data_IF_401407524905
#
_entry.id   IF_401407524905
#
_cell.length_a   1.000
_cell.length_b   1.000
_cell.length_c   1.000
_cell.angle_alpha   90.00
_cell.angle_beta   90.00
_cell.angle_gamma   90.00
#
_symmetry.space_group_name_H-M   'P 1'
#
loop_
_entity.id
_entity.type
_entity.pdbx_description
1 polymer ?
2 polymer ?
3 polymer ?
4 non-polymer ?
5 non-polymer ?
6 water ?
#
# COMPACT_ATOMS: atom_id res chain seq x y z
N UNK A 5 -2.61 0.27 -18.13
CA UNK A 5 -2.89 1.28 -17.06
C UNK A 5 -3.90 2.33 -17.51
N UNK A 6 -4.70 2.83 -16.57
CA UNK A 6 -5.65 3.90 -16.89
C UNK A 6 -4.91 5.19 -17.25
N UNK A 7 -5.43 5.88 -18.25
CA UNK A 7 -4.74 6.99 -18.89
C UNK A 7 -4.30 8.06 -17.91
N UNK A 8 -5.10 8.31 -16.89
CA UNK A 8 -4.87 9.42 -15.97
C UNK A 8 -4.25 8.95 -14.62
N UNK A 9 -3.82 7.70 -14.58
CA UNK A 9 -3.33 7.12 -13.34
C UNK A 9 -2.16 7.93 -12.79
N UNK A 10 -2.09 8.06 -11.46
CA UNK A 10 -0.86 8.47 -10.79
C UNK A 10 -0.71 9.99 -10.75
N UNK A 11 -1.74 10.70 -11.19
CA UNK A 11 -1.72 12.15 -11.20
C UNK A 11 -2.81 12.61 -10.25
N UNK A 12 -2.39 13.24 -9.17
CA UNK A 12 -3.31 13.56 -8.08
C UNK A 12 -4.04 14.87 -8.36
N UNK A 13 -5.37 14.86 -8.24
CA UNK A 13 -6.17 16.07 -8.44
C UNK A 13 -5.66 17.28 -7.64
N UNK A 14 -5.19 17.08 -6.39
CA UNK A 14 -4.80 18.21 -5.55
C UNK A 14 -3.32 18.55 -5.65
N UNK A 15 -2.58 17.81 -6.48
CA UNK A 15 -1.16 18.07 -6.59
C UNK A 15 -0.77 18.13 -8.08
N UNK A 16 -0.45 17.00 -8.73
CA UNK A 16 -0.05 17.05 -10.12
C UNK A 16 -1.01 17.75 -11.05
N UNK A 17 -2.31 17.52 -10.90
CA UNK A 17 -3.27 18.15 -11.81
C UNK A 17 -3.28 19.68 -11.74
N UNK A 18 -2.94 20.22 -10.58
CA UNK A 18 -2.95 21.66 -10.27
C UNK A 18 -1.56 22.26 -10.27
N UNK A 19 -0.56 21.42 -10.55
CA UNK A 19 0.85 21.76 -10.41
C UNK A 19 1.21 22.29 -9.02
N UNK A 20 0.73 21.59 -7.99
CA UNK A 20 1.21 21.83 -6.64
C UNK A 20 2.04 20.63 -6.20
N UNK A 21 3.07 20.90 -5.41
CA UNK A 21 4.04 19.91 -4.93
C UNK A 21 3.66 19.63 -3.49
N UNK A 22 3.74 18.38 -3.05
CA UNK A 22 3.51 18.09 -1.63
C UNK A 22 4.80 18.35 -0.89
N UNK A 23 4.73 18.30 0.44
CA UNK A 23 5.83 18.77 1.27
C UNK A 23 7.08 17.89 1.28
N UNK A 24 6.99 16.62 0.85
CA UNK A 24 8.17 15.78 0.86
C UNK A 24 8.47 15.05 -0.43
N UNK A 25 7.76 15.33 -1.54
CA UNK A 25 8.05 14.60 -2.75
C UNK A 25 9.44 14.90 -3.29
N UNK A 26 9.94 16.10 -3.01
CA UNK A 26 11.29 16.50 -3.41
C UNK A 26 12.39 15.57 -2.85
N UNK A 27 12.21 15.10 -1.62
CA UNK A 27 13.10 14.11 -1.02
C UNK A 27 13.22 12.87 -1.90
N UNK A 28 12.13 12.45 -2.54
CA UNK A 28 12.18 11.29 -3.44
C UNK A 28 12.98 11.65 -4.68
N UNK A 29 12.66 12.79 -5.31
CA UNK A 29 13.38 13.23 -6.52
C UNK A 29 14.91 13.31 -6.27
N UNK A 30 15.26 13.84 -5.12
CA UNK A 30 16.67 14.03 -4.76
C UNK A 30 17.41 12.71 -4.60
N UNK A 31 16.66 11.65 -4.27
CA UNK A 31 17.23 10.29 -4.15
C UNK A 31 17.46 9.64 -5.52
N UNK A 32 16.81 10.14 -6.57
CA UNK A 32 16.86 9.47 -7.89
C UNK A 32 18.07 9.95 -8.67
N UNK A 33 19.25 9.51 -8.23
CA UNK A 33 20.50 9.98 -8.81
C UNK A 33 20.89 9.08 -9.99
N UNK B 1 2.41 3.45 10.92
CA UNK B 1 3.68 4.03 10.43
C UNK B 1 4.46 4.59 11.62
N UNK B 2 5.70 4.16 11.77
CA UNK B 2 6.56 4.65 12.84
C UNK B 2 7.46 5.76 12.32
N UNK B 3 7.51 6.87 13.06
CA UNK B 3 8.37 8.00 12.74
C UNK B 3 8.00 8.67 11.40
N UNK B 4 6.72 8.66 11.04
CA UNK B 4 6.28 9.35 9.86
C UNK B 4 5.66 10.70 10.21
N UNK B 5 4.83 11.21 9.31
CA UNK B 5 4.14 12.50 9.58
C UNK B 5 2.73 12.42 9.03
N UNK B 6 1.88 13.36 9.46
CA UNK B 6 0.52 13.43 8.93
C UNK B 6 0.59 13.67 7.43
N UNK B 7 -0.17 12.87 6.67
CA UNK B 7 -0.41 13.11 5.28
C UNK B 7 -1.09 14.45 5.05
N UNK B 8 -0.80 15.03 3.89
CA UNK B 8 -1.59 16.17 3.43
C UNK B 8 -2.88 15.64 2.86
N UNK B 9 -3.89 16.47 2.84
CA UNK B 9 -5.16 16.15 2.17
C UNK B 9 -4.97 15.87 0.68
N UNK B 10 -5.53 14.77 0.23
CA UNK B 10 -5.39 14.32 -1.15
C UNK B 10 -4.01 13.88 -1.57
N UNK B 11 -3.11 13.66 -0.61
CA UNK B 11 -1.72 13.30 -0.89
C UNK B 11 -1.59 11.87 -1.42
N UNK B 12 -2.49 11.00 -1.03
CA UNK B 12 -2.44 9.60 -1.41
C UNK B 12 -3.83 9.13 -1.79
N UNK B 13 -4.39 9.64 -2.88
CA UNK B 13 -5.83 9.45 -3.17
C UNK B 13 -6.17 8.04 -3.63
N UNK B 14 -5.13 7.23 -3.82
CA UNK B 14 -5.29 5.77 -4.07
C UNK B 14 -5.31 4.93 -2.76
N UNK B 15 -5.22 5.56 -1.60
CA UNK B 15 -5.12 4.82 -0.34
C UNK B 15 -6.48 4.28 0.00
N UNK B 16 -6.51 3.01 0.38
CA UNK B 16 -7.73 2.31 0.73
C UNK B 16 -7.55 1.70 2.11
N UNK B 17 -8.59 1.79 2.93
CA UNK B 17 -8.70 1.09 4.19
C UNK B 17 -9.54 -0.18 3.98
N UNK B 18 -8.95 -1.29 4.41
CA UNK B 18 -9.62 -2.56 4.48
C UNK B 18 -10.23 -2.63 5.86
N UNK B 19 -11.55 -2.80 5.90
CA UNK B 19 -12.33 -2.60 7.10
C UNK B 19 -13.25 -3.83 7.37
N UNK B 20 -13.10 -4.42 8.55
CA UNK B 20 -13.90 -5.55 8.97
C UNK B 20 -15.29 -5.04 9.40
N UNK B 21 -16.33 -5.72 8.94
CA UNK B 21 -17.72 -5.32 9.20
C UNK B 21 -18.13 -5.50 10.65
N UNK B 22 -17.82 -6.68 11.19
CA UNK B 22 -18.11 -6.97 12.62
C UNK B 22 -17.07 -7.92 13.24
N UNK B 23 -16.35 -7.48 14.26
CA UNK B 23 -16.42 -6.11 14.79
C UNK B 23 -15.80 -5.07 13.82
N UNK B 24 -16.12 -3.79 14.04
CA UNK B 24 -15.76 -2.73 13.12
C UNK B 24 -14.34 -2.32 13.42
N UNK B 25 -13.41 -2.81 12.60
CA UNK B 25 -12.00 -2.49 12.79
C UNK B 25 -11.23 -2.41 11.46
N UNK B 26 -10.09 -1.72 11.53
CA UNK B 26 -9.11 -1.63 10.45
C UNK B 26 -8.37 -2.95 10.41
N UNK B 27 -8.30 -3.54 9.22
CA UNK B 27 -7.54 -4.76 9.03
C UNK B 27 -6.20 -4.47 8.40
N UNK B 28 -6.19 -3.58 7.40
CA UNK B 28 -5.03 -3.45 6.54
C UNK B 28 -5.21 -2.21 5.67
N UNK B 29 -4.12 -1.80 5.04
CA UNK B 29 -4.19 -0.86 3.89
C UNK B 29 -4.39 -1.65 2.62
N UNK B 30 -4.53 -0.91 1.53
CA UNK B 30 -4.80 -1.43 0.22
C UNK B 30 -4.69 -0.22 -0.72
N UNK B 31 -4.87 -0.41 -2.01
CA UNK B 31 -4.74 0.70 -2.97
C UNK B 31 -5.70 0.52 -4.12
N UNK B 32 -6.20 1.66 -4.62
CA UNK B 32 -7.08 1.74 -5.76
C UNK B 32 -6.28 1.78 -7.06
N UNK B 33 -6.41 0.74 -7.88
CA UNK B 33 -5.70 0.72 -9.19
C UNK B 33 -6.59 0.96 -10.45
N UNK B 34 -7.90 0.97 -10.27
CA UNK B 34 -8.89 1.37 -11.29
C UNK B 34 -10.19 1.68 -10.56
N UNK B 35 -11.26 2.02 -11.30
CA UNK B 35 -12.57 2.27 -10.68
C UNK B 35 -13.20 1.05 -10.00
N UNK B 36 -12.75 -0.16 -10.32
CA UNK B 36 -13.32 -1.37 -9.72
C UNK B 36 -12.33 -2.35 -9.10
N UNK B 37 -11.04 -2.02 -9.07
CA UNK B 37 -10.05 -2.95 -8.55
C UNK B 37 -9.18 -2.34 -7.45
N UNK B 38 -9.01 -3.13 -6.39
CA UNK B 38 -8.20 -2.76 -5.25
C UNK B 38 -7.13 -3.82 -5.03
N UNK B 39 -5.90 -3.36 -4.80
CA UNK B 39 -4.74 -4.21 -4.57
C UNK B 39 -4.39 -4.19 -3.07
N UNK B 40 -4.05 -5.36 -2.54
CA UNK B 40 -3.60 -5.48 -1.14
C UNK B 40 -2.68 -6.72 -0.98
N UNK B 41 -2.26 -6.96 0.25
CA UNK B 41 -1.44 -8.14 0.55
C UNK B 41 -2.36 -9.33 0.74
N UNK B 42 -2.02 -10.47 0.14
CA UNK B 42 -2.75 -11.72 0.39
C UNK B 42 -2.92 -12.04 1.88
N UNK B 43 -1.90 -11.76 2.72
CA UNK B 43 -2.01 -12.16 4.11
C UNK B 43 -3.05 -11.33 4.89
N UNK B 44 -3.48 -10.20 4.33
CA UNK B 44 -4.56 -9.42 4.91
C UNK B 44 -5.91 -10.14 4.83
N UNK B 45 -6.01 -11.08 3.88
CA UNK B 45 -7.24 -11.83 3.60
C UNK B 45 -7.17 -13.30 3.99
N UNK B 46 -5.98 -13.88 3.88
CA UNK B 46 -5.77 -15.31 4.08
C UNK B 46 -4.46 -15.55 4.83
N UNK B 47 -4.59 -16.10 6.03
CA UNK B 47 -3.44 -16.49 6.84
C UNK B 47 -3.89 -17.61 7.84
N UNK B 48 -3.93 -18.85 7.33
CA UNK B 48 -4.36 -20.02 8.12
C UNK B 48 -3.74 -20.23 9.50
N UNK B 49 -2.45 -19.89 9.68
CA UNK B 49 -1.86 -20.06 10.99
C UNK B 49 -2.59 -19.30 12.11
N UNK B 50 -3.28 -18.21 11.76
CA UNK B 50 -4.06 -17.43 12.71
C UNK B 50 -5.56 -17.57 12.52
N UNK B 51 -5.99 -18.64 11.85
CA UNK B 51 -7.38 -18.82 11.42
C UNK B 51 -7.99 -17.62 10.72
N UNK B 52 -7.22 -16.97 9.86
CA UNK B 52 -7.72 -15.87 9.03
C UNK B 52 -8.01 -16.40 7.64
N UNK B 53 -9.28 -16.30 7.24
CA UNK B 53 -9.69 -16.65 5.90
C UNK B 53 -10.97 -15.92 5.52
N UNK B 54 -10.88 -14.60 5.32
CA UNK B 54 -12.08 -13.77 5.07
C UNK B 54 -12.78 -14.10 3.74
N UNK B 55 -14.11 -13.99 3.73
CA UNK B 55 -14.89 -14.01 2.49
C UNK B 55 -15.25 -12.56 2.14
N UNK B 56 -15.81 -12.39 0.95
CA UNK B 56 -16.21 -11.07 0.46
C UNK B 56 -17.12 -10.33 1.44
N UNK B 57 -18.08 -11.05 2.01
CA UNK B 57 -19.10 -10.43 2.86
C UNK B 57 -18.62 -10.00 4.23
N UNK B 58 -17.43 -10.42 4.63
CA UNK B 58 -16.85 -10.02 5.91
C UNK B 58 -16.27 -8.60 5.88
N UNK B 59 -16.09 -8.06 4.68
CA UNK B 59 -15.20 -6.92 4.46
C UNK B 59 -15.84 -5.75 3.75
N UNK B 60 -15.27 -4.57 4.02
CA UNK B 60 -15.54 -3.36 3.26
C UNK B 60 -14.22 -2.68 2.96
N UNK B 61 -14.21 -1.94 1.86
CA UNK B 61 -13.10 -1.03 1.58
C UNK B 61 -13.62 0.38 1.72
N UNK B 62 -12.81 1.24 2.36
CA UNK B 62 -13.11 2.66 2.51
C UNK B 62 -12.05 3.45 1.77
N UNK B 63 -12.52 4.21 0.78
CA UNK B 63 -11.73 4.97 -0.16
C UNK B 63 -11.93 6.47 0.06
N UNK B 64 -10.85 7.23 -0.10
CA UNK B 64 -10.88 8.70 0.02
C UNK B 64 -10.67 9.24 1.41
N UNK B 65 -10.20 8.40 2.32
CA UNK B 65 -10.15 8.75 3.74
C UNK B 65 -8.89 9.46 4.13
N UNK B 66 -9.00 10.21 5.22
CA UNK B 66 -7.86 10.84 5.84
C UNK B 66 -7.87 10.47 7.34
N UNK B 67 -8.91 10.88 8.05
CA UNK B 67 -9.07 10.47 9.44
C UNK B 67 -9.13 8.94 9.52
N UNK B 68 -8.53 8.36 10.56
CA UNK B 68 -8.59 6.90 10.78
C UNK B 68 -10.00 6.44 11.19
N UNK B 69 -10.53 7.03 12.27
CA UNK B 69 -11.80 6.54 12.89
C UNK B 69 -13.08 7.25 12.48
N UNK B 70 -12.97 8.47 11.94
CA UNK B 70 -14.15 9.28 11.66
C UNK B 70 -14.82 8.74 10.44
N UNK B 71 -16.15 8.79 10.41
CA UNK B 71 -16.87 8.60 9.16
C UNK B 71 -16.83 9.97 8.44
N UNK B 72 -16.23 9.98 7.25
CA UNK B 72 -15.90 11.23 6.54
C UNK B 72 -16.96 11.51 5.48
N UNK B 73 -18.05 12.04 5.99
CA UNK B 73 -19.25 12.26 5.23
C UNK B 73 -18.95 13.20 4.07
N UNK B 74 -19.47 12.86 2.89
CA UNK B 74 -19.28 13.63 1.66
C UNK B 74 -17.84 13.53 1.05
N UNK B 75 -16.95 12.76 1.68
CA UNK B 75 -15.55 12.62 1.20
C UNK B 75 -15.22 11.15 0.87
N UNK B 76 -15.29 10.31 1.89
CA UNK B 76 -15.01 8.90 1.71
C UNK B 76 -16.16 8.22 1.03
N UNK B 77 -15.82 7.18 0.27
CA UNK B 77 -16.78 6.26 -0.28
C UNK B 77 -16.49 4.84 0.24
N UNK B 78 -17.55 4.15 0.67
CA UNK B 78 -17.47 2.79 1.18
C UNK B 78 -18.05 1.83 0.14
N UNK B 79 -17.28 0.78 -0.18
CA UNK B 79 -17.61 -0.15 -1.25
C UNK B 79 -17.59 -1.58 -0.75
N UNK B 80 -18.50 -2.39 -1.28
CA UNK B 80 -18.61 -3.81 -0.98
C UNK B 80 -17.81 -4.56 -2.00
N UNK B 81 -17.37 -5.75 -1.63
CA UNK B 81 -16.54 -6.62 -2.49
C UNK B 81 -17.41 -7.54 -3.28
N UNK B 82 -17.17 -7.61 -4.59
CA UNK B 82 -17.80 -8.62 -5.42
C UNK B 82 -17.06 -9.94 -5.29
N UNK B 83 -15.72 -9.87 -5.38
CA UNK B 83 -14.87 -11.08 -5.44
C UNK B 83 -13.42 -10.80 -5.00
N UNK B 84 -12.86 -11.77 -4.28
CA UNK B 84 -11.47 -11.73 -3.80
C UNK B 84 -10.69 -12.71 -4.65
N UNK B 85 -9.48 -12.31 -5.07
CA UNK B 85 -8.56 -13.22 -5.78
C UNK B 85 -7.21 -13.18 -5.07
N UNK B 86 -6.73 -14.35 -4.65
CA UNK B 86 -5.47 -14.50 -3.94
C UNK B 86 -4.48 -15.10 -4.92
N UNK B 87 -3.24 -14.62 -4.96
CA UNK B 87 -2.25 -15.28 -5.83
C UNK B 87 -2.22 -16.82 -5.57
N UNK B 88 -2.33 -17.65 -6.62
CA UNK B 88 -2.29 -19.11 -6.47
C UNK B 88 -1.03 -19.68 -5.80
N UNK B 89 0.09 -18.96 -5.88
CA UNK B 89 1.34 -19.44 -5.26
C UNK B 89 1.77 -18.58 -4.07
N UNK B 90 0.85 -17.82 -3.51
CA UNK B 90 1.09 -17.12 -2.24
C UNK B 90 1.54 -18.16 -1.20
N UNK B 91 2.72 -17.96 -0.62
CA UNK B 91 3.28 -18.93 0.34
C UNK B 91 3.04 -18.51 1.79
N UNK B 92 1.84 -18.74 2.30
CA UNK B 92 1.57 -18.49 3.72
C UNK B 92 2.27 -19.47 4.66
N UNK B 93 2.67 -20.63 4.13
CA UNK B 93 3.24 -21.67 4.99
C UNK B 93 4.63 -21.32 5.42
N UNK B 94 5.40 -20.68 4.55
CA UNK B 94 6.77 -20.33 4.84
C UNK B 94 6.95 -18.81 5.05
N UNK B 95 7.18 -18.05 3.97
CA UNK B 95 7.78 -16.70 4.10
C UNK B 95 6.95 -15.55 3.49
N UNK B 96 5.67 -15.80 3.24
CA UNK B 96 4.77 -14.84 2.55
C UNK B 96 5.24 -14.47 1.13
N UNK B 97 5.93 -15.39 0.47
CA UNK B 97 6.27 -15.20 -0.94
C UNK B 97 5.00 -14.99 -1.73
N UNK B 98 5.03 -13.99 -2.61
CA UNK B 98 3.90 -13.59 -3.45
C UNK B 98 2.71 -13.12 -2.64
N UNK B 99 2.97 -12.15 -1.77
CA UNK B 99 1.99 -11.65 -0.82
C UNK B 99 1.22 -10.56 -1.58
N UNK B 100 0.29 -11.02 -2.41
CA UNK B 100 -0.54 -10.14 -3.24
C UNK B 100 -1.94 -10.73 -3.42
N UNK B 101 -2.93 -9.83 -3.51
CA UNK B 101 -4.31 -10.18 -3.76
C UNK B 101 -5.01 -8.99 -4.39
N UNK B 102 -6.02 -9.30 -5.20
CA UNK B 102 -6.94 -8.32 -5.81
C UNK B 102 -8.34 -8.42 -5.22
N UNK B 103 -9.02 -7.28 -5.12
CA UNK B 103 -10.43 -7.24 -4.75
C UNK B 103 -11.21 -6.46 -5.77
N UNK B 104 -12.24 -7.11 -6.34
CA UNK B 104 -13.13 -6.50 -7.31
C UNK B 104 -14.32 -5.92 -6.56
N UNK B 105 -14.59 -4.64 -6.82
CA UNK B 105 -15.71 -3.94 -6.16
C UNK B 105 -17.05 -4.26 -6.82
N UNK B 106 -18.13 -4.30 -6.03
CA UNK B 106 -19.43 -4.56 -6.60
C UNK B 106 -19.79 -3.51 -7.64
N UNK B 107 -19.57 -2.23 -7.33
CA UNK B 107 -19.79 -1.15 -8.32
C UNK B 107 -18.57 -0.24 -8.41
N UNK B 108 -18.39 0.43 -9.54
CA UNK B 108 -17.29 1.37 -9.68
C UNK B 108 -17.44 2.55 -8.71
N UNK B 109 -16.32 2.94 -8.10
CA UNK B 109 -16.27 4.11 -7.22
C UNK B 109 -16.04 5.36 -8.09
N UNK B 110 -16.65 6.48 -7.69
CA UNK B 110 -16.44 7.74 -8.39
C UNK B 110 -15.14 8.41 -7.91
N UNK B 111 -14.33 8.81 -8.88
CA UNK B 111 -13.12 9.54 -8.61
C UNK B 111 -13.49 10.97 -8.23
N UNK B 112 -12.57 11.62 -7.53
CA UNK B 112 -12.83 12.90 -6.94
C UNK B 112 -11.45 13.45 -6.57
N UNK B 113 -11.44 14.59 -5.89
CA UNK B 113 -10.20 15.16 -5.38
C UNK B 113 -9.47 14.21 -4.42
N UNK B 114 -10.22 13.31 -3.77
CA UNK B 114 -9.71 12.47 -2.67
C UNK B 114 -9.53 11.00 -3.05
N UNK B 115 -10.01 10.65 -4.26
CA UNK B 115 -10.09 9.28 -4.74
C UNK B 115 -9.58 9.21 -6.17
N UNK B 116 -8.47 8.51 -6.37
CA UNK B 116 -7.85 8.49 -7.70
C UNK B 116 -6.85 7.34 -7.77
N UNK B 117 -6.82 6.59 -8.88
CA UNK B 117 -5.93 5.42 -8.96
C UNK B 117 -4.43 5.71 -9.15
N UNK B 118 -3.61 4.81 -8.64
CA UNK B 118 -2.16 4.87 -8.80
C UNK B 118 -1.87 4.01 -10.02
N UNK B 119 -0.69 4.20 -10.61
CA UNK B 119 -0.24 3.45 -11.75
C UNK B 119 0.46 2.18 -11.29
N UNK B 120 0.36 1.15 -12.11
CA UNK B 120 1.23 -0.02 -11.97
C UNK B 120 2.40 0.13 -12.90
N UNK B 121 3.59 -0.26 -12.44
CA UNK B 121 4.80 -0.09 -13.24
C UNK B 121 4.89 -1.04 -14.42
N UNK B 122 5.55 -0.56 -15.46
CA UNK B 122 5.99 -1.33 -16.58
C UNK B 122 7.43 -1.77 -16.30
N UNK B 123 7.95 -2.67 -17.12
CA UNK B 123 9.27 -3.24 -16.86
C UNK B 123 10.36 -2.18 -16.75
N UNK B 124 10.26 -1.15 -17.59
CA UNK B 124 11.32 -0.13 -17.67
C UNK B 124 11.27 0.78 -16.46
N UNK B 125 10.06 1.08 -16.01
CA UNK B 125 9.88 1.89 -14.83
C UNK B 125 10.47 1.15 -13.62
N UNK B 126 10.20 -0.13 -13.49
CA UNK B 126 10.73 -0.93 -12.41
C UNK B 126 12.24 -0.98 -12.50
N UNK B 127 12.76 -1.26 -13.68
CA UNK B 127 14.20 -1.39 -13.85
C UNK B 127 14.86 -0.10 -13.42
N UNK B 128 14.28 1.01 -13.87
CA UNK B 128 14.84 2.31 -13.64
C UNK B 128 14.78 2.80 -12.18
N UNK B 129 13.66 2.58 -11.52
CA UNK B 129 13.44 3.14 -10.19
C UNK B 129 13.67 2.20 -9.00
N UNK B 130 13.65 0.88 -9.21
CA UNK B 130 13.91 -0.04 -8.09
C UNK B 130 15.40 -0.25 -7.87
N UNK B 131 16.04 0.78 -7.36
CA UNK B 131 17.47 0.76 -7.13
C UNK B 131 17.75 1.09 -5.70
N UNK B 132 18.75 0.44 -5.13
CA UNK B 132 19.18 0.80 -3.78
C UNK B 132 19.49 2.28 -3.64
N UNK B 133 18.99 2.88 -2.57
CA UNK B 133 19.18 4.33 -2.35
C UNK B 133 17.96 5.14 -2.79
N UNK B 134 17.29 4.71 -3.85
CA UNK B 134 16.10 5.43 -4.32
C UNK B 134 14.99 5.29 -3.29
N UNK B 135 14.29 6.39 -3.05
CA UNK B 135 13.32 6.43 -1.97
C UNK B 135 11.92 6.23 -2.51
N UNK B 136 11.12 5.44 -1.80
CA UNK B 136 9.70 5.38 -2.05
C UNK B 136 8.95 5.93 -0.87
N UNK B 137 7.62 5.83 -0.92
CA UNK B 137 6.76 6.42 0.09
C UNK B 137 5.76 5.39 0.58
N UNK B 138 5.63 5.29 1.91
CA UNK B 138 4.72 4.34 2.52
C UNK B 138 3.70 5.13 3.34
N UNK B 139 2.44 4.74 3.23
CA UNK B 139 1.33 5.41 3.89
C UNK B 139 0.43 4.39 4.59
N UNK B 140 -0.17 4.81 5.70
CA UNK B 140 -1.05 3.92 6.41
C UNK B 140 -1.56 4.47 7.73
N UNK B 141 -2.52 3.74 8.29
CA UNK B 141 -3.16 4.10 9.58
C UNK B 141 -2.78 3.12 10.69
N UNK B 142 -1.69 2.39 10.47
CA UNK B 142 -1.19 1.47 11.47
C UNK B 142 -0.54 2.14 12.64
N UNK B 143 -0.08 1.31 13.57
CA UNK B 143 0.47 1.83 14.82
C UNK B 143 1.67 2.73 14.62
N UNK B 144 1.81 3.67 15.57
CA UNK B 144 2.87 4.66 15.58
C UNK B 144 4.15 4.13 16.25
N UNK B 145 4.03 3.01 16.95
CA UNK B 145 5.12 2.44 17.72
C UNK B 145 4.93 0.91 17.77
N UNK B 146 6.03 0.18 17.85
CA UNK B 146 5.97 -1.27 17.96
C UNK B 146 5.16 -1.71 19.19
N UNK B 155 0.20 5.80 20.23
CA UNK B 155 -0.10 4.44 19.79
C UNK B 155 -0.68 4.39 18.38
N UNK B 156 -1.86 4.98 18.19
CA UNK B 156 -2.57 4.95 16.91
C UNK B 156 -2.82 6.38 16.39
N UNK B 157 -2.68 6.61 15.08
CA UNK B 157 -2.72 7.97 14.56
C UNK B 157 -4.13 8.49 14.45
N UNK B 158 -4.27 9.80 14.53
CA UNK B 158 -5.53 10.46 14.21
C UNK B 158 -5.78 10.50 12.71
N UNK B 159 -4.75 10.79 11.92
CA UNK B 159 -4.91 10.81 10.49
C UNK B 159 -3.86 9.93 9.79
N UNK B 160 -4.11 9.66 8.51
CA UNK B 160 -3.20 8.93 7.64
C UNK B 160 -1.78 9.46 7.78
N UNK B 161 -0.84 8.54 7.96
CA UNK B 161 0.57 8.86 8.10
C UNK B 161 1.35 8.52 6.82
N UNK B 162 2.49 9.18 6.66
CA UNK B 162 3.35 9.06 5.52
C UNK B 162 4.81 9.04 5.98
N UNK B 163 5.61 8.19 5.35
CA UNK B 163 7.07 8.24 5.54
C UNK B 163 7.75 7.83 4.22
N UNK B 164 8.85 8.51 3.88
CA UNK B 164 9.67 8.15 2.71
C UNK B 164 10.85 7.33 3.18
N UNK B 165 11.14 6.24 2.48
CA UNK B 165 12.13 5.26 2.89
C UNK B 165 12.92 4.84 1.70
N UNK B 166 14.24 4.70 1.88
CA UNK B 166 15.08 4.23 0.78
C UNK B 166 15.04 2.71 0.58
N UNK B 167 15.03 2.30 -0.70
CA UNK B 167 15.21 0.91 -1.06
C UNK B 167 16.60 0.44 -0.65
N UNK B 168 16.71 -0.81 -0.21
CA UNK B 168 17.94 -1.33 0.40
C UNK B 168 18.54 -2.44 -0.50
N UNK B 169 19.87 -2.47 -0.52
CA UNK B 169 20.66 -3.44 -1.27
C UNK B 169 20.19 -4.84 -0.90
N UNK B 170 20.04 -5.71 -1.89
CA UNK B 170 19.55 -7.04 -1.61
C UNK B 170 20.39 -7.87 -0.60
N UNK B 171 21.72 -7.85 -0.66
CA UNK B 171 22.52 -8.58 0.32
C UNK B 171 22.26 -8.10 1.74
N UNK B 172 22.05 -6.79 1.90
CA UNK B 172 21.77 -6.22 3.20
C UNK B 172 20.39 -6.68 3.69
N UNK B 173 19.40 -6.69 2.80
CA UNK B 173 18.08 -7.19 3.18
C UNK B 173 18.22 -8.64 3.73
N UNK B 174 18.92 -9.49 2.97
CA UNK B 174 19.07 -10.88 3.28
C UNK B 174 19.81 -11.13 4.61
N UNK B 175 20.84 -10.32 4.86
CA UNK B 175 21.67 -10.45 6.03
C UNK B 175 21.06 -9.86 7.28
N UNK B 176 19.87 -9.27 7.17
CA UNK B 176 19.19 -8.66 8.32
C UNK B 176 18.24 -9.64 9.00
N UNK B 177 17.98 -10.78 8.36
CA UNK B 177 16.94 -11.72 8.80
C UNK B 177 17.34 -13.18 8.55
N UNK B 178 16.70 -14.08 9.29
CA UNK B 178 16.83 -15.52 9.08
C UNK B 178 15.79 -16.01 8.09
N UNK B 179 14.82 -15.16 7.74
CA UNK B 179 13.81 -15.53 6.75
C UNK B 179 14.42 -15.61 5.37
N UNK B 180 13.96 -16.59 4.59
CA UNK B 180 14.39 -16.72 3.20
C UNK B 180 13.68 -15.66 2.30
N UNK B 181 14.49 -14.79 1.72
CA UNK B 181 14.04 -13.69 0.87
C UNK B 181 14.00 -14.14 -0.59
N UNK B 182 12.91 -13.84 -1.30
CA UNK B 182 12.79 -14.22 -2.70
C UNK B 182 12.86 -13.00 -3.59
N UNK B 183 12.96 -13.24 -4.89
CA UNK B 183 12.93 -12.21 -5.90
C UNK B 183 11.59 -11.50 -5.98
N UNK B 184 10.56 -12.01 -5.30
CA UNK B 184 9.24 -11.29 -5.24
C UNK B 184 9.10 -10.32 -4.06
N UNK B 185 10.21 -10.06 -3.41
CA UNK B 185 10.29 -9.17 -2.25
C UNK B 185 11.43 -8.25 -2.46
N UNK B 186 11.30 -7.02 -1.94
CA UNK B 186 12.40 -6.12 -1.70
C UNK B 186 12.20 -5.53 -0.30
N UNK B 187 13.27 -4.96 0.24
CA UNK B 187 13.23 -4.33 1.55
C UNK B 187 13.63 -2.88 1.47
N UNK B 188 13.17 -2.13 2.44
CA UNK B 188 13.37 -0.67 2.44
C UNK B 188 13.45 -0.17 3.88
N UNK B 189 14.16 0.96 4.04
CA UNK B 189 14.42 1.51 5.36
C UNK B 189 15.82 2.03 5.51
N UNK B 190 16.00 2.83 6.57
CA UNK B 190 17.28 3.45 6.85
C UNK B 190 18.14 2.44 7.65
N UNK B 191 19.45 2.56 7.45
CA UNK B 191 20.43 1.77 8.19
C UNK B 191 20.67 2.49 9.54
N UNK B 192 21.20 1.79 10.54
CA UNK B 192 21.51 2.45 11.83
C UNK B 192 22.46 3.64 11.67
N UNK B 193 23.41 3.54 10.74
CA UNK B 193 24.41 4.59 10.57
C UNK B 193 23.88 5.79 9.76
N UNK B 194 22.72 5.62 9.11
CA UNK B 194 22.11 6.69 8.33
C UNK B 194 21.38 7.69 9.21
N UNK B 195 21.13 7.34 10.47
CA UNK B 195 20.51 8.25 11.43
C UNK B 195 18.99 8.40 11.37
N UNK B 196 18.44 8.68 10.20
CA UNK B 196 17.01 8.90 10.04
C UNK B 196 16.32 7.58 10.24
N UNK B 197 15.04 7.61 10.59
CA UNK B 197 14.28 6.41 10.93
C UNK B 197 12.99 6.32 10.09
N UNK B 198 12.19 5.30 10.37
CA UNK B 198 10.92 5.12 9.69
C UNK B 198 10.62 3.69 9.29
N UNK B 199 9.36 3.31 9.43
CA UNK B 199 8.94 1.97 9.05
C UNK B 199 7.40 1.95 9.03
N UNK B 200 6.86 0.94 8.36
CA UNK B 200 5.49 0.53 8.58
C UNK B 200 5.37 -0.23 9.88
N UNK B 201 4.13 -0.39 10.34
CA UNK B 201 3.86 -1.16 11.54
C UNK B 201 2.48 -1.77 11.46
N UNK B 202 2.08 -2.40 12.55
CA UNK B 202 0.84 -3.16 12.63
C UNK B 202 -0.31 -2.32 12.14
N UNK B 203 -0.99 -2.81 11.10
CA UNK B 203 -2.18 -2.15 10.49
C UNK B 203 -1.87 -1.44 9.16
N UNK B 204 -0.59 -1.28 8.86
CA UNK B 204 -0.13 -0.71 7.59
C UNK B 204 -0.03 -1.72 6.49
N UNK B 205 0.01 -3.01 6.84
CA UNK B 205 0.27 -4.01 5.82
C UNK B 205 -0.88 -4.04 4.81
N UNK B 206 -0.53 -4.35 3.58
CA UNK B 206 -1.45 -4.34 2.44
C UNK B 206 -1.48 -3.01 1.70
N UNK B 207 -0.98 -1.95 2.32
CA UNK B 207 -0.90 -0.63 1.70
C UNK B 207 0.25 -0.51 0.71
N UNK B 208 0.34 0.64 0.05
CA UNK B 208 1.31 0.87 -1.01
C UNK B 208 2.67 1.49 -0.64
N UNK B 209 3.71 1.00 -1.31
CA UNK B 209 5.03 1.63 -1.42
C UNK B 209 5.04 2.24 -2.80
N UNK B 210 5.03 3.56 -2.87
CA UNK B 210 4.92 4.21 -4.16
C UNK B 210 6.16 5.03 -4.44
N UNK B 211 6.38 5.30 -5.73
CA UNK B 211 7.46 6.19 -6.20
C UNK B 211 6.92 7.12 -7.27
N UNK B 212 7.48 8.32 -7.32
CA UNK B 212 7.09 9.28 -8.33
C UNK B 212 8.14 9.31 -9.43
N UNK B 213 7.76 8.86 -10.62
CA UNK B 213 8.69 8.75 -11.73
C UNK B 213 9.15 10.16 -12.11
N UNK B 214 10.47 10.34 -12.20
CA UNK B 214 11.03 11.63 -12.62
C UNK B 214 10.93 11.85 -14.14
N UNK B 215 10.50 10.82 -14.87
CA UNK B 215 10.34 10.84 -16.31
C UNK B 215 9.00 11.42 -16.75
N UNK B 216 7.91 10.99 -16.13
CA UNK B 216 6.59 11.42 -16.55
C UNK B 216 5.72 11.99 -15.43
N UNK B 217 6.36 12.22 -14.29
CA UNK B 217 5.78 12.84 -13.09
C UNK B 217 4.51 12.14 -12.54
N UNK B 218 4.43 10.84 -12.78
CA UNK B 218 3.35 9.97 -12.27
C UNK B 218 3.80 9.08 -11.10
N UNK B 219 2.86 8.84 -10.18
CA UNK B 219 3.05 7.88 -9.08
C UNK B 219 2.75 6.45 -9.48
N UNK B 220 3.74 5.59 -9.23
CA UNK B 220 3.68 4.16 -9.52
C UNK B 220 3.77 3.37 -8.24
N UNK B 221 2.93 2.36 -8.11
CA UNK B 221 3.00 1.46 -6.95
C UNK B 221 4.01 0.34 -7.20
N UNK B 222 5.16 0.46 -6.53
CA UNK B 222 6.25 -0.49 -6.71
C UNK B 222 6.15 -1.66 -5.75
N UNK B 223 5.59 -1.39 -4.56
CA UNK B 223 5.55 -2.39 -3.52
C UNK B 223 4.21 -2.48 -2.81
N UNK B 224 4.02 -3.58 -2.11
CA UNK B 224 2.96 -3.73 -1.13
C UNK B 224 3.58 -4.05 0.20
N UNK B 225 3.17 -3.31 1.24
CA UNK B 225 3.66 -3.51 2.59
C UNK B 225 3.32 -4.95 2.98
N UNK B 226 4.33 -5.78 3.19
CA UNK B 226 4.12 -7.21 3.33
C UNK B 226 4.45 -7.72 4.73
N UNK B 227 5.70 -7.58 5.18
CA UNK B 227 6.06 -8.02 6.52
C UNK B 227 7.33 -7.38 7.10
N UNK B 228 7.47 -7.53 8.40
CA UNK B 228 8.65 -7.09 9.14
C UNK B 228 8.80 -7.82 10.46
N UNK B 229 9.97 -7.68 11.09
CA UNK B 229 10.27 -8.27 12.39
C UNK B 229 10.58 -7.15 13.40
N UNK B 230 9.35 -6.70 14.07
CA UNK B 230 9.25 -5.46 14.83
C UNK B 230 8.89 -4.34 13.89
N UNK B 231 8.95 -3.12 14.41
CA UNK B 231 8.74 -1.92 13.65
C UNK B 231 9.85 -0.95 14.01
N UNK B 232 10.51 -0.45 12.96
CA UNK B 232 11.55 0.54 13.08
C UNK B 232 12.65 0.13 14.01
N UNK B 233 13.05 -1.16 13.96
CA UNK B 233 14.20 -1.67 14.71
C UNK B 233 15.50 -1.41 13.97
N UNK B 234 16.53 -1.01 14.69
CA UNK B 234 17.87 -0.84 14.11
C UNK B 234 18.36 -2.16 13.53
N UNK B 235 18.87 -2.13 12.30
CA UNK B 235 19.40 -3.33 11.66
C UNK B 235 18.35 -4.22 11.05
N UNK B 236 17.08 -3.78 11.12
CA UNK B 236 15.97 -4.47 10.45
C UNK B 236 15.32 -3.55 9.39
N UNK B 237 14.60 -4.19 8.47
CA UNK B 237 14.02 -3.54 7.31
C UNK B 237 12.61 -4.08 7.04
N UNK B 238 11.76 -3.25 6.49
CA UNK B 238 10.45 -3.68 6.11
C UNK B 238 10.57 -4.38 4.78
N UNK B 239 9.74 -5.39 4.60
CA UNK B 239 9.72 -6.15 3.36
C UNK B 239 8.43 -5.90 2.64
N UNK B 240 8.56 -5.76 1.32
CA UNK B 240 7.49 -5.31 0.44
C UNK B 240 7.34 -6.29 -0.71
N UNK B 241 6.10 -6.61 -1.08
CA UNK B 241 5.87 -7.39 -2.29
C UNK B 241 6.33 -6.65 -3.56
N UNK B 242 7.09 -7.32 -4.42
CA UNK B 242 7.61 -6.72 -5.68
C UNK B 242 6.49 -6.74 -6.69
N UNK B 243 5.81 -5.61 -6.88
CA UNK B 243 4.59 -5.58 -7.66
C UNK B 243 4.85 -5.90 -9.15
N UNK B 244 5.86 -5.28 -9.74
CA UNK B 244 6.12 -5.58 -11.13
C UNK B 244 6.36 -7.09 -11.43
N UNK B 245 7.05 -7.80 -10.57
CA UNK B 245 7.29 -9.25 -10.75
C UNK B 245 6.01 -10.07 -10.79
N UNK B 246 4.91 -9.57 -10.22
CA UNK B 246 3.65 -10.31 -10.22
C UNK B 246 2.60 -9.70 -11.16
N UNK B 247 3.03 -8.85 -12.07
CA UNK B 247 2.09 -8.06 -12.81
C UNK B 247 1.35 -8.90 -13.86
N UNK B 248 2.00 -9.95 -14.36
CA UNK B 248 1.32 -10.87 -15.28
C UNK B 248 0.11 -11.51 -14.59
N UNK B 249 0.28 -11.91 -13.33
CA UNK B 249 -0.85 -12.43 -12.56
C UNK B 249 -1.95 -11.37 -12.44
N UNK B 250 -1.57 -10.16 -12.01
CA UNK B 250 -2.51 -9.04 -11.91
C UNK B 250 -3.31 -8.87 -13.21
N UNK B 251 -2.59 -8.81 -14.32
CA UNK B 251 -3.19 -8.56 -15.65
C UNK B 251 -4.12 -9.71 -16.07
N UNK B 252 -3.69 -10.94 -15.84
CA UNK B 252 -4.51 -12.13 -16.09
C UNK B 252 -5.84 -12.05 -15.37
N UNK B 253 -5.80 -11.85 -14.05
CA UNK B 253 -7.02 -11.70 -13.26
C UNK B 253 -7.95 -10.62 -13.81
N UNK B 254 -7.41 -9.43 -14.09
CA UNK B 254 -8.23 -8.32 -14.51
C UNK B 254 -8.80 -8.57 -15.94
N UNK B 255 -7.96 -9.08 -16.84
CA UNK B 255 -8.40 -9.43 -18.20
C UNK B 255 -9.53 -10.45 -18.19
N UNK B 256 -9.40 -11.48 -17.36
CA UNK B 256 -10.40 -12.54 -17.34
C UNK B 256 -11.67 -12.18 -16.57
N UNK B 257 -11.51 -11.54 -15.41
CA UNK B 257 -12.62 -11.32 -14.50
C UNK B 257 -13.12 -9.87 -14.41
N UNK B 258 -12.45 -8.96 -15.13
CA UNK B 258 -12.89 -7.58 -15.24
C UNK B 258 -13.73 -7.40 -16.50
N UNK B 259 -14.48 -6.29 -16.56
CA UNK B 259 -15.37 -6.01 -17.71
C UNK B 259 -14.76 -4.90 -18.57
N UNK C 1 -14.25 1.98 18.87
CA UNK C 1 -13.11 2.89 18.51
C UNK C 1 -13.40 3.73 17.26
N UNK C 2 -14.07 3.11 16.29
CA UNK C 2 -14.40 3.78 15.04
C UNK C 2 -15.81 4.38 15.12
N UNK C 3 -15.97 5.56 14.53
CA UNK C 3 -17.28 6.10 14.34
C UNK C 3 -18.14 5.18 13.48
N UNK C 4 -19.39 5.07 13.91
CA UNK C 4 -20.48 4.36 13.24
C UNK C 4 -20.51 4.73 11.75
N UNK C 5 -20.50 3.73 10.87
CA UNK C 5 -20.69 3.99 9.45
C UNK C 5 -22.18 3.79 9.11
N UNK C 6 -22.71 4.49 8.12
CA UNK C 6 -24.09 4.25 7.70
C UNK C 6 -24.43 2.76 7.50
N UNK C 7 -25.59 2.37 8.02
CA UNK C 7 -25.99 0.95 8.05
C UNK C 7 -26.23 0.36 6.68
N UNK C 8 -26.54 1.21 5.68
CA UNK C 8 -26.65 0.72 4.29
C UNK C 8 -25.42 -0.07 3.87
N UNK C 10 -23.49 -1.92 5.87
CA UNK C 10 -23.40 -3.18 6.61
C UNK C 10 -24.45 -4.23 6.19
#
# INVERSE_FOLDING_TARGET
TFGSGEADCGLRPLFEKKSLEDKTERELLESYIDGR
IVEGSDAEIGMSPWQVMLFRKSPQELLCGASLISDRWVLTAAHCLLYPPWDKNFTENDLLVRIGKHSRTRYERNIEKISMLEKIYIHPRYNWRENLDRDIALMKLKKPVAFSDYIHPVCLPDRETAASLLQAGYKGRVTGWGNLKETWTANVGKGQPSVLQVVNLPIVERPVCKDSTRIRITDNMFCAGYKPDEGKRGDACEGDSGGPFVMKSPFNNRWYQMGIVSWGEGCDRDGKYGFYTHVFRLKKWIQKVIDQFGE
DFEEIPEEXL
#
